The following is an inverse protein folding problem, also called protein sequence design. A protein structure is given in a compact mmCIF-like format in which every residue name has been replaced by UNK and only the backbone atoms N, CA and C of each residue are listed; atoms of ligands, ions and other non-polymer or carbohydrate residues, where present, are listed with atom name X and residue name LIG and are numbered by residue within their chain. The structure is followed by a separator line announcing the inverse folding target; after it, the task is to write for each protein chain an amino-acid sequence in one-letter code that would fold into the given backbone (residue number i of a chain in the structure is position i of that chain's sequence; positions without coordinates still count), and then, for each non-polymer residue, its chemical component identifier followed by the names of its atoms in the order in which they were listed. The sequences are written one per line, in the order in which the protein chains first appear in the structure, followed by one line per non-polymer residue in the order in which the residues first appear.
data_IF_535178198395
#
_entry.id   IF_535178198395
#
_cell.length_a   1.000
_cell.length_b   1.000
_cell.length_c   1.000
_cell.angle_alpha   90.00
_cell.angle_beta   90.00
_cell.angle_gamma   90.00
#
_symmetry.space_group_name_H-M   'P 1'
#
loop_
_entity.id
_entity.type
_entity.pdbx_description
1 polymer ?
#
# COMPACT_ATOMS: atom_id res chain seq x y z
N UNK A 1 -4.06 -11.07 -11.16
CA UNK A 1 -4.74 -10.73 -9.70
C UNK A 1 -4.18 -10.15 -8.74
N UNK A 2 -4.70 -10.14 -7.52
CA UNK A 2 -3.42 -9.06 -6.32
C UNK A 2 -2.78 -10.37 -5.84
N UNK A 3 -1.51 -10.45 -5.64
CA UNK A 3 -0.99 -11.42 -4.63
C UNK A 3 -0.05 -10.41 -3.50
N UNK A 4 -0.29 -11.18 -2.26
CA UNK A 4 0.15 -10.75 -1.91
C UNK A 4 1.03 -12.03 -1.02
N UNK A 5 2.48 -12.09 -0.96
CA UNK A 5 3.12 -13.29 -0.09
C UNK A 5 2.73 -13.18 1.45
N UNK A 6 2.96 -14.53 2.04
CA UNK A 6 3.01 -14.63 3.46
C UNK A 6 4.21 -14.51 3.90
N UNK A 7 4.73 -13.08 3.59
CA UNK A 7 6.52 -13.28 4.18
C UNK A 7 5.95 -12.93 5.53
N UNK A 8 6.64 -13.41 6.69
CA UNK A 8 6.96 -13.04 7.68
C UNK A 8 6.73 -11.67 8.35
N UNK A 9 5.66 -11.83 8.92
CA UNK A 9 5.45 -10.55 9.80
C UNK A 9 4.64 -8.95 9.14
N UNK A 10 3.83 -9.37 8.36
CA UNK A 10 2.77 -8.11 8.34
C UNK A 10 2.11 -7.52 9.46
N UNK A 11 2.99 -7.97 10.63
CA UNK A 11 1.92 -7.68 11.85
C UNK A 11 3.17 -8.29 13.43
N UNK A 12 4.66 -8.15 12.61
CA UNK A 12 5.93 -8.04 13.84
C UNK A 12 5.49 -6.48 14.51
N UNK A 13 4.69 -6.22 15.56
CA UNK A 13 4.78 -4.67 16.00
C UNK A 13 4.75 -3.42 14.83
N UNK A 14 3.94 -2.96 14.66
CA UNK A 14 3.53 -1.84 13.95
C UNK A 14 4.50 -0.86 14.30
N UNK A 15 5.87 -0.47 13.74
CA UNK A 15 6.84 0.73 14.30
C UNK A 15 5.80 1.97 14.08
N UNK A 16 5.52 2.21 15.06
CA UNK A 16 4.56 3.45 14.96
C UNK A 16 4.87 4.31 13.52
N UNK A 17 6.54 4.64 13.84
CA UNK A 17 6.90 5.45 12.57
C UNK A 17 6.58 5.03 10.95
N UNK A 18 6.72 3.42 11.31
CA UNK A 18 6.42 3.12 9.78
C UNK A 18 5.15 3.45 9.33
N UNK A 19 3.98 3.43 9.87
CA UNK A 19 2.83 3.26 10.19
C UNK A 19 2.36 4.75 9.75
N UNK A 20 3.08 5.90 10.47
CA UNK A 20 2.75 7.26 10.42
C UNK A 20 3.47 7.80 8.87
N UNK A 21 4.87 6.84 8.12
CA UNK A 21 4.79 7.29 7.41
C UNK A 21 4.14 6.66 6.20
N UNK A 22 3.13 5.10 5.84
CA UNK A 22 2.00 4.97 5.31
C UNK A 22 1.06 6.33 5.17
N UNK A 23 1.15 6.73 6.24
CA UNK A 23 -0.43 7.44 6.35
C UNK A 23 0.20 8.43 5.45
N UNK A 24 1.10 9.40 5.49
CA UNK A 24 1.63 10.02 4.68
C UNK A 24 1.52 10.11 3.24
N UNK A 25 2.50 9.05 2.93
CA UNK A 25 2.26 8.46 1.41
C UNK A 25 0.50 8.59 1.10
N UNK A 26 -0.30 7.63 1.85
CA UNK A 26 -1.31 7.29 1.54
C UNK A 26 -2.25 8.96 1.18
N UNK A 27 -1.94 9.68 2.24
CA UNK A 27 -2.58 10.95 1.78
C UNK A 27 -2.34 11.55 0.90
N UNK A 28 -0.97 11.64 0.92
CA UNK A 28 -0.11 12.23 -0.78
C UNK A 28 -0.29 11.62 -2.39
N UNK A 29 -0.85 10.27 -2.42
CA UNK A 29 -1.07 9.75 -3.52
C UNK A 29 -2.55 9.41 -3.88
N UNK A 30 -3.35 9.82 -3.03
CA UNK A 30 -4.71 9.42 -3.17
C UNK A 30 -5.26 10.66 -3.21
N UNK A 31 -5.35 11.62 -2.90
CA UNK A 31 -6.05 12.84 -2.54
C UNK A 31 -7.61 12.54 -2.07
N UNK A 32 -7.87 11.75 -1.27
CA UNK A 32 -8.88 11.73 -0.56
C UNK A 32 -9.73 12.38 0.00
N UNK A 33 -11.04 11.91 0.56
CA UNK A 33 -11.43 12.88 1.71
C UNK A 33 -10.98 13.02 2.68
N UNK A 34 -10.78 13.80 3.34
CA UNK A 34 -10.03 13.77 4.75
C UNK A 34 -10.49 13.33 5.84
N UNK A 35 -11.88 12.61 5.70
CA UNK A 35 -12.52 11.57 6.92
C UNK A 35 -12.44 9.88 6.45
N UNK A 36 -11.36 9.91 5.51
CA UNK A 36 -10.53 8.60 5.18
C UNK A 36 -9.47 8.70 6.13
N UNK A 37 -9.19 7.61 6.38
CA UNK A 37 -8.23 6.81 7.75
C UNK A 37 -7.98 5.53 7.20
N UNK A 38 -6.39 5.27 6.73
CA UNK A 38 -5.44 4.25 6.96
C UNK A 38 -5.96 3.42 7.87
N UNK A 39 -6.48 2.31 7.44
CA UNK A 39 -6.39 1.10 8.32
C UNK A 39 -5.11 0.17 8.37
N UNK A 40 -4.92 -0.49 7.35
CA UNK A 40 -3.40 -1.04 7.23
C UNK A 40 -2.79 -0.97 5.75
N UNK A 41 -1.79 -1.09 5.60
CA UNK A 41 -1.21 -1.38 4.39
C UNK A 41 -0.32 -2.63 3.90
N UNK A 42 -0.54 -3.26 2.77
CA UNK A 42 0.72 -4.46 2.03
C UNK A 42 1.51 -4.21 0.65
N UNK A 43 2.70 -5.26 1.51
CA UNK A 43 3.58 -4.99 -0.26
C UNK A 43 2.58 -6.00 -1.37
N UNK A 44 2.66 -5.51 -2.10
CA UNK A 44 1.69 -6.77 -2.92
C UNK A 44 2.09 -6.66 -4.35
N UNK A 45 2.27 -7.05 -5.48
CA UNK A 45 2.70 -8.00 -7.00
C UNK A 45 0.98 -7.04 -7.95
N UNK A 46 0.55 -6.46 -8.63
CA UNK A 46 -0.54 -6.23 -9.50
C UNK A 46 0.00 -7.22 -11.02
N UNK A 47 -0.89 -8.42 -11.26
CA UNK A 47 -0.35 -8.74 -12.70
C UNK A 47 -1.00 -8.26 -13.59
N UNK A 48 -0.20 -7.58 -14.40
CA UNK A 48 -1.60 -7.69 -15.73
C UNK A 48 -0.45 -7.59 -17.12
N UNK A 49 -0.39 -8.55 -17.39
CA UNK A 49 0.17 -8.94 -19.03
C UNK A 49 1.52 -9.85 -18.04
N UNK A 50 2.26 -9.83 -19.01
CA UNK A 50 3.75 -10.72 -18.38
C UNK A 50 4.54 -10.35 -17.19
N UNK A 51 4.32 -8.79 -17.36
CA UNK A 51 5.16 -8.05 -16.14
C UNK A 51 4.28 -7.65 -14.66
N UNK A 52 4.86 -8.05 -13.44
CA UNK A 52 4.03 -7.59 -12.41
C UNK A 52 4.48 -6.47 -12.08
N UNK A 53 3.31 -5.44 -11.88
CA UNK A 53 3.85 -4.03 -11.32
C UNK A 53 3.52 -4.23 -9.65
N UNK A 54 5.20 -4.28 -9.24
CA UNK A 54 5.25 -4.35 -7.97
C UNK A 54 4.38 -2.93 -7.01
N UNK A 55 4.31 -2.91 -6.02
CA UNK A 55 3.74 -1.82 -5.47
C UNK A 55 3.14 -2.30 -3.58
N UNK A 56 1.73 -1.27 -3.32
CA UNK A 56 1.48 -1.42 -2.15
C UNK A 56 0.16 -0.97 -2.47
N UNK A 57 -0.60 -1.58 -1.65
CA UNK A 57 -1.95 -1.76 -1.33
C UNK A 57 -2.34 -1.06 -0.14
N UNK A 58 -3.33 -0.10 -0.13
CA UNK A 58 -3.67 0.62 1.03
C UNK A 58 -4.91 0.10 1.41
N UNK A 59 -5.49 -0.51 2.25
CA UNK A 59 -6.93 -0.21 3.04
C UNK A 59 -7.42 0.84 3.73
N UNK A 60 -7.87 1.87 3.83
CA UNK A 60 -8.99 2.84 4.45
C UNK A 60 -10.83 2.11 4.66
N UNK A 61 -10.91 2.92 5.66
CA UNK A 61 -12.20 2.79 5.92
C UNK A 61 -13.41 2.24 4.67
N UNK A 62 -13.18 3.33 3.61
CA UNK A 62 -14.03 3.33 2.38
C UNK A 62 -13.41 2.95 1.21
N UNK A 63 -12.02 2.41 0.94
CA UNK A 63 -11.24 2.34 -0.19
C UNK A 63 -10.11 1.48 -0.10
N UNK A 64 -9.86 0.86 -1.35
CA UNK A 64 -9.05 0.37 -1.74
C UNK A 64 -8.15 0.83 -2.20
N UNK A 65 -6.82 1.05 -2.39
CA UNK A 65 -6.13 2.14 -3.28
C UNK A 65 -4.69 0.69 -3.87
N UNK A 66 -4.80 1.18 -4.97
CA UNK A 66 -2.88 0.20 -4.85
C UNK A 66 -2.16 1.19 -5.75
N UNK A 67 -0.87 1.46 -5.52
CA UNK A 67 -0.16 2.29 -5.79
C UNK A 67 1.10 1.35 -6.60
N UNK A 68 1.36 1.22 -7.43
CA UNK A 68 2.58 0.44 -8.36
C UNK A 68 3.92 1.50 -8.48
N UNK A 69 5.27 1.16 -8.19
CA UNK A 69 6.22 1.34 -9.01
C UNK A 69 6.58 1.51 -10.15
N UNK A 70 6.78 2.52 -11.22
CA UNK A 70 6.89 2.46 -12.76
C UNK A 70 8.65 2.85 -12.38
N UNK A 71 9.68 1.21 -13.05
CA UNK A 71 11.10 1.00 -12.81
C UNK A 71 11.64 2.61 -13.05
N UNK A 72 12.12 2.77 -12.16
CA UNK A 72 13.37 4.07 -11.79
C UNK A 72 12.89 5.10 -11.06
N UNK A 73 11.86 5.50 -10.23
CA UNK A 73 11.38 6.51 -9.12
C UNK A 73 10.90 6.17 -8.00
N UNK A 74 11.83 6.05 -7.13
CA UNK A 74 10.86 6.29 -5.97
C UNK A 74 11.26 8.07 -5.24
#
# INVERSE_FOLDING_TARGET
GLIAEEGTSAGDEEDPERFREAVLRFERLFGLPQREKLVTYFSCSYWRGRVPNQGWIYLSTNFLCFYSYMLGNE
#
